data_IF_184112512354
#
_entry.id   IF_184112512354
#
_cell.length_a   1.000
_cell.length_b   1.000
_cell.length_c   1.000
_cell.angle_alpha   90.00
_cell.angle_beta   90.00
_cell.angle_gamma   90.00
#
_symmetry.space_group_name_H-M   'P 1'
#
loop_
_entity.id
_entity.type
_entity.pdbx_description
1 polymer ?
#
# COMPACT_ATOMS: atom_id res chain seq x y z
N UNK A 1 5.82 6.50 -4.41
CA UNK A 1 6.67 6.48 -3.09
C UNK A 1 7.92 5.68 -3.15
N UNK A 2 7.94 4.28 -2.92
CA UNK A 2 8.46 3.11 -2.62
C UNK A 2 9.51 3.10 -3.54
N UNK A 3 9.70 2.80 -4.88
CA UNK A 3 10.56 3.01 -6.35
C UNK A 3 11.70 4.51 -6.20
N UNK A 4 10.42 5.40 -6.21
CA UNK A 4 11.34 6.54 -6.10
C UNK A 4 12.17 7.29 -4.63
N UNK A 5 12.25 6.77 -3.70
CA UNK A 5 12.85 6.90 -2.39
C UNK A 5 14.20 5.67 -2.91
N UNK A 6 13.95 4.00 -3.28
CA UNK A 6 15.25 4.04 -3.65
C UNK A 6 15.84 4.68 -4.93
N UNK A 7 15.33 5.49 -6.03
CA UNK A 7 16.16 5.95 -6.99
C UNK A 7 16.79 7.67 -6.05
N UNK A 8 16.14 7.78 -4.73
CA UNK A 8 16.61 8.92 -4.60
C UNK A 8 18.09 8.49 -3.55
N UNK A 9 18.03 6.78 -3.40
CA UNK A 9 19.03 6.48 -2.23
C UNK A 9 20.28 5.77 -3.59
N UNK A 10 19.65 5.79 -4.54
CA UNK A 10 20.85 4.83 -5.26
C UNK A 10 20.85 4.76 -6.77
N UNK A 11 20.04 6.37 -7.02
CA UNK A 11 19.75 6.92 -8.55
C UNK A 11 18.99 6.13 -9.29
N UNK A 12 19.14 6.50 -10.51
CA UNK A 12 18.61 5.90 -11.74
C UNK A 12 18.98 4.64 -12.34
N UNK A 13 20.10 4.21 -11.73
CA UNK A 13 20.55 2.96 -12.03
C UNK A 13 20.68 1.74 -11.46
N UNK A 14 20.08 1.96 -10.44
CA UNK A 14 18.58 1.07 -9.66
C UNK A 14 17.66 0.60 -10.44
N UNK A 15 16.97 1.41 -10.86
CA UNK A 15 15.59 1.29 -11.60
C UNK A 15 16.20 0.42 -12.80
N UNK A 16 17.22 0.91 -13.38
CA UNK A 16 17.46 0.25 -14.80
C UNK A 16 17.88 -1.09 -14.56
N UNK A 17 19.05 -1.36 -12.76
CA UNK A 17 19.13 -2.79 -12.78
C UNK A 17 17.83 -3.87 -12.89
N UNK A 18 17.22 -3.22 -11.59
CA UNK A 18 15.51 -3.88 -11.65
C UNK A 18 15.40 -3.97 -12.91
N UNK A 19 14.91 -3.25 -13.82
CA UNK A 19 14.21 -3.61 -14.61
C UNK A 19 14.79 -5.04 -15.66
N UNK A 20 16.33 -4.67 -15.58
CA UNK A 20 17.26 -6.13 -16.14
C UNK A 20 16.59 -7.66 -15.88
N UNK A 21 16.06 -7.49 -14.40
CA UNK A 21 15.78 -8.98 -13.90
C UNK A 21 14.78 -9.67 -14.03
N UNK A 22 14.54 -9.46 -15.18
CA UNK A 22 12.90 -9.77 -15.97
C UNK A 22 11.34 -9.84 -15.04
N UNK A 23 11.40 -8.70 -14.28
CA UNK A 23 10.54 -8.49 -13.46
C UNK A 23 9.30 -8.71 -13.93
N UNK A 24 8.34 -9.07 -12.88
CA UNK A 24 7.18 -9.24 -13.68
C UNK A 24 6.26 -7.77 -13.37
N UNK A 25 6.18 -7.02 -14.11
CA UNK A 25 5.21 -5.94 -13.71
C UNK A 25 3.35 -6.06 -14.07
N UNK A 26 2.82 -6.29 -13.28
CA UNK A 26 1.40 -6.65 -13.19
C UNK A 26 0.74 -5.69 -12.77
N UNK A 27 -1.17 -5.61 -13.08
CA UNK A 27 -1.78 -4.02 -12.87
C UNK A 27 -2.31 -4.90 -11.60
N UNK A 28 -2.61 -4.38 -10.15
CA UNK A 28 -3.52 -4.99 -8.78
C UNK A 28 -2.38 -4.74 -7.91
N UNK A 29 -1.94 -4.46 -6.44
CA UNK A 29 -1.08 -4.71 -5.82
C UNK A 29 -1.03 -5.83 -4.94
N UNK A 30 -2.06 -6.60 -4.92
CA UNK A 30 -2.25 -8.08 -4.78
C UNK A 30 -1.42 -9.02 -5.86
N UNK A 31 -1.30 -8.65 -7.05
CA UNK A 31 -0.79 -9.73 -7.80
C UNK A 31 0.34 -10.00 -7.58
N UNK A 32 1.51 -9.30 -6.46
CA UNK A 32 2.93 -9.91 -6.39
C UNK A 32 2.72 -10.85 -5.25
N UNK A 33 1.62 -10.54 -4.43
CA UNK A 33 1.43 -10.92 -2.59
C UNK A 33 0.69 -12.68 -3.30
N UNK A 34 -0.21 -12.75 -4.76
CA UNK A 34 -0.62 -14.00 -5.06
C UNK A 34 1.09 -14.92 -5.68
N UNK A 35 1.58 -14.26 -6.99
CA UNK A 35 2.44 -14.52 -7.17
C UNK A 35 3.38 -15.46 -6.42
N UNK A 36 3.33 -14.74 -5.32
CA UNK A 36 4.82 -15.47 -4.16
C UNK A 36 3.95 -16.84 -3.43
N UNK A 37 3.07 -16.51 -3.10
CA UNK A 37 2.21 -17.44 -2.57
C UNK A 37 1.27 -19.11 -3.14
N UNK A 38 1.55 -18.89 -4.41
CA UNK A 38 0.85 -19.43 -5.38
C UNK A 38 2.82 -20.54 -5.52
N UNK A 39 3.75 -19.90 -5.29
CA UNK A 39 5.26 -20.27 -5.54
C UNK A 39 5.37 -20.20 -6.98
N UNK A 40 5.22 -19.08 -7.86
CA UNK A 40 5.73 -18.71 -8.72
C UNK A 40 6.49 -17.80 -9.29
N UNK A 41 6.72 -16.79 -7.97
CA UNK A 41 7.76 -16.46 -7.57
C UNK A 41 8.42 -15.87 -6.28
N UNK A 42 9.58 -15.84 -6.14
CA UNK A 42 10.12 -15.67 -5.01
C UNK A 42 9.88 -14.50 -4.29
N UNK A 43 10.22 -13.73 -4.98
CA UNK A 43 10.01 -11.93 -3.88
C UNK A 43 8.91 -11.36 -4.93
N UNK A 44 8.19 -10.63 -4.20
CA UNK A 44 7.29 -9.95 -4.28
C UNK A 44 7.14 -8.70 -4.34
N UNK A 45 7.46 -6.80 -4.88
CA UNK A 45 7.19 -5.53 -4.46
C UNK A 45 6.66 -4.87 -4.58
N UNK A 46 6.69 -4.05 -3.66
CA UNK A 46 5.28 -2.76 -3.85
C UNK A 46 3.83 -3.59 -3.86
N UNK A 47 3.68 -4.54 -3.12
CA UNK A 47 2.39 -5.03 -3.22
C UNK A 47 2.12 -5.66 -1.47
N UNK A 48 0.71 -5.70 -1.57
CA UNK A 48 -0.22 -5.36 -0.05
C UNK A 48 0.53 -6.74 0.48
N UNK A 49 0.78 -6.78 1.56
CA UNK A 49 1.77 -8.10 2.42
C UNK A 49 0.34 -8.57 2.82
N UNK A 50 1.02 -10.07 2.29
CA UNK A 50 -0.28 -11.24 2.33
C UNK A 50 -0.79 -11.67 3.44
N UNK A 51 -2.14 -11.47 4.29
CA UNK A 51 -2.32 -11.87 5.75
C UNK A 51 -2.54 -13.58 5.48
N UNK A 52 -1.97 -14.32 6.70
CA UNK A 52 -2.41 -15.66 7.13
C UNK A 52 -1.53 -16.99 6.16
N UNK A 53 -0.81 -16.44 5.43
CA UNK A 53 0.25 -17.61 4.90
C UNK A 53 1.93 -17.24 5.56
N UNK A 54 1.84 -18.98 6.06
CA UNK A 54 2.92 -18.73 6.90
C UNK A 54 4.05 -19.14 6.23
N UNK A 55 3.97 -19.12 4.83
CA UNK A 55 4.88 -19.65 4.01
C UNK A 55 5.90 -18.25 3.72
N UNK A 56 5.62 -16.90 3.59
CA UNK A 56 5.39 -15.77 3.10
C UNK A 56 5.93 -15.04 4.00
N UNK A 57 7.33 -14.47 4.01
CA UNK A 57 7.70 -13.79 5.00
C UNK A 57 7.88 -11.96 4.78
N UNK A 58 7.35 -11.10 5.30
CA UNK A 58 6.66 -10.24 5.10
C UNK A 58 8.19 -9.44 5.47
N UNK A 59 8.86 -7.96 4.69
CA UNK A 59 9.81 -7.24 5.58
C UNK A 59 9.33 -6.17 5.79
N UNK A 60 8.56 -6.04 6.73
CA UNK A 60 8.06 -4.78 7.50
C UNK A 60 8.34 -4.45 8.84
N UNK A 61 7.65 -3.55 9.22
CA UNK A 61 7.71 -2.91 10.63
C UNK A 61 9.24 -2.64 11.61
N UNK A 62 8.95 -2.40 12.89
CA UNK A 62 10.06 -2.39 13.54
C UNK A 62 12.18 -2.59 13.42
N UNK A 63 12.08 -3.92 12.29
CA UNK A 63 13.33 -4.38 12.57
C UNK A 63 13.69 -4.57 10.72
N UNK A 64 12.50 -3.87 9.92
CA UNK A 64 13.02 -3.46 8.73
C UNK A 64 13.81 -2.40 7.98
N UNK A 65 15.32 -3.19 7.84
CA UNK A 65 16.56 -2.68 6.81
C UNK A 65 16.01 -1.64 5.76
N UNK A 66 15.10 -1.37 5.45
CA UNK A 66 14.95 -1.72 4.22
C UNK A 66 13.31 -0.38 4.29
N UNK A 67 13.37 0.51 3.45
CA UNK A 67 12.60 1.75 3.01
C UNK A 67 11.02 1.18 2.92
N UNK A 68 9.70 1.40 3.27
CA UNK A 68 8.40 1.02 2.80
C UNK A 68 7.73 1.29 2.87
N UNK A 69 6.61 1.56 2.52
CA UNK A 69 4.93 2.69 2.47
C UNK A 69 4.12 2.54 3.77
N UNK A 70 3.79 2.70 4.26
CA UNK A 70 2.12 2.82 5.08
C UNK A 70 1.65 4.15 5.19
N UNK A 71 0.39 3.88 5.11
CA UNK A 71 -0.35 5.46 5.31
C UNK A 71 -1.82 4.91 6.00
N UNK A 72 -2.52 5.63 6.78
CA UNK A 72 -3.42 5.87 7.16
C UNK A 72 -4.99 5.70 5.88
N UNK A 73 -5.37 4.36 5.60
CA UNK A 73 -6.62 4.60 4.51
C UNK A 73 -7.97 5.45 4.95
N UNK A 74 -7.78 6.52 4.66
CA UNK A 74 -9.51 7.78 4.49
C UNK A 74 -10.27 6.66 3.95
N UNK A 75 -10.90 7.74 4.81
CA UNK A 75 -12.94 7.21 4.85
C UNK A 75 -13.50 8.73 5.04
N UNK A 76 -14.78 9.08 4.36
CA UNK A 76 -15.51 10.00 4.60
C UNK A 76 -17.04 9.82 4.15
N UNK A 77 -18.03 10.68 4.94
CA UNK A 77 -19.19 10.74 4.11
C UNK A 77 -19.82 11.48 3.43
N UNK A 78 -20.19 11.47 2.36
CA UNK A 78 -20.62 11.94 1.55
C UNK A 78 -21.28 13.18 2.11
N UNK A 79 -21.44 14.42 1.64
CA UNK A 79 -22.75 14.87 2.36
C UNK A 79 -24.54 14.57 1.82
N UNK A 80 -24.37 14.66 0.52
CA UNK A 80 -25.70 13.72 -0.12
C UNK A 80 -26.26 12.25 -0.39
N UNK A 81 -24.84 11.61 0.90
CA UNK A 81 -25.21 10.30 1.42
C UNK A 81 -26.64 9.70 1.36
N UNK A 82 -27.14 8.56 0.60
CA UNK A 82 -28.53 8.32 0.92
C UNK A 82 -29.28 7.92 1.96
N UNK A 83 -28.17 6.81 2.61
CA UNK A 83 -28.37 6.25 4.22
C UNK A 83 -27.26 7.27 5.07
N UNK A 84 -27.43 8.22 5.55
CA UNK A 84 -26.34 9.11 6.51
C UNK A 84 -26.33 8.32 8.03
N UNK A 85 -27.33 7.54 8.37
CA UNK A 85 -27.30 6.93 9.77
C UNK A 85 -26.56 5.44 9.32
N UNK A 86 -26.44 4.85 8.22
CA UNK A 86 -26.03 4.02 8.26
C UNK A 86 -24.38 4.15 7.57
N UNK A 87 -23.82 5.25 7.27
CA UNK A 87 -22.59 5.93 6.82
C UNK A 87 -21.81 6.04 8.43
N UNK A 88 -22.74 6.42 9.22
CA UNK A 88 -21.85 7.19 10.47
C UNK A 88 -21.84 5.87 11.85
N UNK A 89 -22.76 4.78 11.41
CA UNK A 89 -22.58 3.48 11.76
C UNK A 89 -21.82 2.47 11.63
N UNK A 90 -21.08 3.09 10.40
CA UNK A 90 -19.83 2.54 9.32
C UNK A 90 -18.50 2.69 9.82
N UNK A 91 -18.95 4.03 10.13
CA UNK A 91 -17.16 4.87 10.10
C UNK A 91 -17.18 4.63 11.63
N UNK A 92 -18.24 5.04 12.78
CA UNK A 92 -17.95 4.22 14.32
C UNK A 92 -17.75 3.00 14.69
N UNK A 93 -18.26 1.80 13.54
CA UNK A 93 -17.93 0.23 13.55
C UNK A 93 -16.52 -0.07 13.09
N UNK A 94 -15.87 0.59 12.22
CA UNK A 94 -14.64 0.41 11.60
C UNK A 94 -13.35 1.20 12.90
N UNK A 95 -13.76 1.90 13.43
CA UNK A 95 -13.32 2.80 14.60
C UNK A 95 -13.10 2.15 15.90
N UNK A 96 -14.22 0.97 16.24
CA UNK A 96 -14.53 0.77 17.56
C UNK A 96 -13.76 -0.18 17.72
N UNK A 97 -13.30 -0.16 19.35
CA UNK A 97 -11.95 -0.92 19.75
C UNK A 97 -12.21 -2.47 19.21
N UNK A 98 -13.46 -2.93 19.51
CA UNK A 98 -13.40 -4.33 18.77
C UNK A 98 -13.16 -4.43 17.31
N UNK A 99 -13.04 -3.34 16.45
CA UNK A 99 -12.74 -3.86 15.17
C UNK A 99 -11.44 -3.43 14.84
N UNK A 100 -10.79 -2.75 15.67
CA UNK A 100 -9.18 -1.90 15.99
C UNK A 100 -8.61 -3.31 16.41
N UNK A 101 -8.71 -4.09 17.18
CA UNK A 101 -8.07 -5.00 18.21
C UNK A 101 -8.04 -6.25 17.24
N UNK A 102 -9.11 -6.74 16.55
CA UNK A 102 -10.10 -7.48 15.66
C UNK A 102 -9.12 -7.89 14.50
N UNK A 103 -10.42 -6.95 13.35
CA UNK A 103 -10.09 -6.77 12.06
C UNK A 103 -8.52 -6.32 11.24
N UNK A 104 -8.64 -4.82 12.08
CA UNK A 104 -7.61 -4.46 11.86
C UNK A 104 -6.53 -4.03 13.27
N UNK A 105 -6.27 -5.42 14.18
CA UNK A 105 -4.96 -5.73 14.84
C UNK A 105 -3.80 -5.32 13.86
N UNK A 106 -2.90 -4.77 14.66
CA UNK A 106 -1.46 -4.16 14.07
C UNK A 106 -1.37 -3.59 12.73
N UNK A 107 -2.74 -2.93 12.11
CA UNK A 107 -2.71 -1.52 11.54
C UNK A 107 -3.60 0.01 12.56
N UNK A 108 -3.91 -0.61 13.63
CA UNK A 108 -5.08 0.28 14.11
C UNK A 108 -4.22 1.67 14.35
N UNK A 109 -5.21 2.80 13.88
CA UNK A 109 -5.25 4.44 13.85
C UNK A 109 -4.97 5.08 15.28
N UNK A 110 -6.08 3.73 16.11
CA UNK A 110 -6.34 4.57 17.90
C UNK A 110 -4.85 4.51 18.47
N UNK A 111 -4.30 5.39 19.15
CA UNK A 111 -3.44 5.95 19.88
C UNK A 111 -3.46 5.14 20.99
N UNK A 112 -4.61 4.88 22.39
CA UNK A 112 -5.14 4.33 22.74
C UNK A 112 -5.24 2.77 22.83
N UNK A 113 -4.51 1.94 21.80
CA UNK A 113 -5.12 0.75 21.74
C UNK A 113 -3.16 0.04 22.20
N UNK A 114 -3.02 -0.60 23.02
CA UNK A 114 -1.49 -0.74 23.41
C UNK A 114 -0.72 -1.84 22.53
N UNK A 115 0.22 -1.36 22.17
CA UNK A 115 1.43 -2.06 21.25
C UNK A 115 1.96 -3.23 21.78
N UNK A 116 2.60 -4.62 21.20
CA UNK A 116 3.03 -5.34 22.01
C UNK A 116 4.49 -5.19 22.55
N UNK A 117 4.70 -5.25 23.52
CA UNK A 117 6.22 -4.94 24.43
C UNK A 117 7.25 -5.29 22.98
N UNK A 118 8.26 -4.01 22.61
CA UNK A 118 9.38 -4.23 21.81
C UNK A 118 8.54 -3.61 20.10
N UNK A 119 7.59 -3.52 20.24
CA UNK A 119 6.61 -3.20 18.44
C UNK A 119 6.42 -1.54 18.33
N UNK A 120 7.07 -1.07 17.57
CA UNK A 120 6.71 0.26 17.27
C UNK A 120 5.69 0.38 16.36
N UNK A 121 4.65 1.57 16.64
CA UNK A 121 3.50 2.01 15.32
C UNK A 121 4.44 2.21 14.12
N UNK A 122 3.53 2.30 12.91
CA UNK A 122 4.46 2.94 11.55
C UNK A 122 4.74 4.38 12.01
N UNK A 123 4.02 5.02 12.78
CA UNK A 123 4.28 6.33 12.35
C UNK A 123 5.45 6.78 13.52
N UNK A 124 5.84 5.71 13.96
CA UNK A 124 7.03 5.81 14.93
C UNK A 124 8.52 5.38 13.86
N UNK A 125 8.51 4.52 13.43
CA UNK A 125 9.10 3.78 12.65
C UNK A 125 9.79 4.73 10.77
N UNK A 126 10.84 5.50 10.83
CA UNK A 126 11.02 6.63 9.65
C UNK A 126 11.24 5.78 8.57
N UNK A 127 11.57 4.32 7.73
CA UNK A 127 11.40 3.49 7.43
C UNK A 127 10.38 3.35 6.83
N UNK A 128 8.91 3.71 7.52
CA UNK A 128 8.13 3.35 6.98
C UNK A 128 7.10 4.61 6.23
N UNK A 129 7.47 5.34 6.37
CA UNK A 129 7.47 6.48 5.34
C UNK A 129 5.78 7.28 5.83
N UNK A 130 5.24 7.18 6.67
CA UNK A 130 3.71 6.65 6.87
C UNK A 130 3.22 8.69 7.06
N UNK A 131 4.19 9.14 7.54
CA UNK A 131 3.71 11.36 6.95
C UNK A 131 4.18 11.40 5.41
N UNK A 132 4.95 10.88 5.07
CA UNK A 132 5.75 11.48 4.14
C UNK A 132 5.02 11.14 2.38
N UNK A 133 4.24 9.89 2.50
CA UNK A 133 3.41 9.80 1.48
C UNK A 133 1.89 10.72 1.03
N UNK A 134 1.26 11.43 2.17
CA UNK A 134 0.27 12.28 1.88
C UNK A 134 1.03 13.36 1.14
N UNK A 135 2.14 14.08 1.41
CA UNK A 135 2.66 15.34 0.80
C UNK A 135 3.01 14.79 -0.66
N UNK A 136 3.70 13.86 -1.01
CA UNK A 136 3.90 13.09 -2.25
C UNK A 136 2.76 12.93 -2.99
N UNK A 137 1.78 12.55 -2.18
CA UNK A 137 0.45 12.21 -3.42
C UNK A 137 -0.13 13.69 -3.40
N UNK A 138 0.46 14.88 -2.76
CA UNK A 138 -0.07 16.66 -3.38
C UNK A 138 0.50 17.13 -4.12
N UNK A 139 1.73 16.46 -4.73
CA UNK A 139 2.16 16.92 -5.60
C UNK A 139 2.28 16.43 -6.62
N UNK A 140 0.81 16.66 -7.44
CA UNK A 140 0.49 15.81 -8.68
C UNK A 140 1.34 16.10 -9.80
N UNK A 141 1.81 17.06 -10.46
CA UNK A 141 3.01 17.42 -11.26
C UNK A 141 4.34 16.79 -11.38
N UNK A 142 4.66 16.63 -10.21
CA UNK A 142 5.80 15.32 -9.40
C UNK A 142 5.50 14.24 -9.99
N UNK A 143 4.47 13.22 -9.67
CA UNK A 143 3.78 11.96 -9.60
C UNK A 143 3.65 11.63 -11.40
N UNK A 144 3.13 13.18 -11.71
CA UNK A 144 3.11 11.88 -13.21
C UNK A 144 4.19 12.60 -14.09
N UNK A 145 5.45 13.11 -13.75
CA UNK A 145 6.80 13.19 -14.05
C UNK A 145 7.47 11.82 -13.77
N UNK A 146 7.16 11.39 -12.84
CA UNK A 146 7.72 9.97 -12.40
C UNK A 146 6.99 8.81 -12.90
N UNK A 147 5.86 8.81 -12.91
CA UNK A 147 5.14 8.13 -13.88
C UNK A 147 5.67 7.33 -15.41
N UNK A 148 5.80 8.56 -16.13
CA UNK A 148 6.60 8.92 -17.28
C UNK A 148 8.02 8.13 -17.13
N UNK A 149 8.36 8.81 -16.42
CA UNK A 149 10.24 8.20 -16.01
C UNK A 149 10.16 6.44 -16.09
N UNK A 150 9.34 5.64 -14.67
CA UNK A 150 9.30 4.66 -14.01
C UNK A 150 8.73 4.13 -15.83
N UNK A 151 7.80 4.68 -16.81
CA UNK A 151 7.47 3.99 -18.00
C UNK A 151 8.57 3.57 -19.03
N UNK A 152 9.44 4.77 -18.84
CA UNK A 152 10.40 4.50 -19.52
C UNK A 152 11.65 3.37 -19.36
N UNK A 153 11.77 2.83 -18.02
CA UNK A 153 12.44 1.90 -17.55
C UNK A 153 11.95 0.29 -17.33
N UNK A 154 10.60 0.13 -16.99
CA UNK A 154 9.23 -1.16 -16.69
C UNK A 154 8.44 -0.99 -18.25
N UNK A 155 8.30 0.07 -18.91
CA UNK A 155 7.57 -0.16 -20.09
C UNK A 155 6.20 0.53 -19.78
N UNK A 156 5.16 0.64 -20.52
CA UNK A 156 3.73 1.22 -20.10
C UNK A 156 2.92 -0.13 -19.52
N UNK A 157 2.14 0.63 -18.89
CA UNK A 157 1.39 -0.54 -17.66
C UNK A 157 0.13 -1.38 -18.86
N UNK A 158 0.74 -2.71 -18.72
CA UNK A 158 -0.06 -3.39 -19.30
C UNK A 158 -1.39 -4.16 -18.71
N UNK A 159 -2.41 -5.05 -19.87
CA UNK A 159 -3.33 -5.86 -18.94
C UNK A 159 -4.94 -5.02 -18.24
N UNK A 160 -5.67 -5.90 -18.13
CA UNK A 160 -7.16 -5.32 -17.93
C UNK A 160 -7.02 -4.97 -16.40
N UNK A 161 -7.81 -4.39 -16.14
CA UNK A 161 -7.97 -3.50 -14.25
C UNK A 161 -8.30 -4.63 -13.86
N UNK A 162 -7.64 -5.11 -12.48
CA UNK A 162 -7.91 -6.40 -11.93
C UNK A 162 -9.48 -6.02 -11.18
N UNK A 163 -10.04 -4.82 -11.08
CA UNK A 163 -11.57 -4.74 -10.32
C UNK A 163 -12.42 -4.48 -11.89
N UNK A 164 -11.88 -5.07 -13.03
CA UNK A 164 -12.93 -4.50 -14.22
C UNK A 164 -13.12 -3.17 -14.55
N UNK A 165 -14.00 -3.22 -15.56
CA UNK A 165 -14.66 -1.89 -15.83
C UNK A 165 -16.00 -1.79 -15.22
N UNK A 166 -16.20 -0.77 -14.25
CA UNK A 166 -17.26 -0.33 -13.88
C UNK A 166 -18.16 0.57 -14.39
N UNK A 167 -17.75 1.22 -15.34
CA UNK A 167 -18.62 2.28 -15.64
C UNK A 167 -18.35 3.35 -14.72
N UNK A 168 -19.27 4.27 -15.40
CA UNK A 168 -19.98 5.65 -14.39
C UNK A 168 -20.72 5.30 -13.24
N UNK A 169 -21.25 4.72 -12.92
CA UNK A 169 -22.64 4.04 -11.94
C UNK A 169 -22.84 2.61 -11.55
N UNK A 170 -22.08 2.19 -11.15
CA UNK A 170 -21.84 1.20 -10.24
C UNK A 170 -22.93 1.25 -9.41
N UNK A 171 -23.08 -0.32 -9.78
CA UNK A 171 -24.83 0.14 -8.44
C UNK A 171 -25.63 0.55 -8.68
N UNK A 172 -25.91 1.18 -9.07
CA UNK A 172 -27.35 1.96 -9.83
C UNK A 172 -27.94 1.15 -10.27
#
# INVERSE_FOLDING_TARGET
MVYMRHVYDYGWEWARRLAALRVEFKRGSDSAGMAVAEKRKAIGLAGSAPRGIDTVRVMIGPNSTSEYLTWAQHMAILREAPHPAAAKLFVNWIISLEVQTTLLAGSSTRTDIPTPPGTLRPWQIRQANSLCFQTFMEDRANIERLKAIFALHFGEVRGEPTPGQLGLYPGQ
#
